data_IF_257844296557
#
_entry.id   IF_257844296557
#
_cell.length_a   1.000
_cell.length_b   1.000
_cell.length_c   1.000
_cell.angle_alpha   90.00
_cell.angle_beta   90.00
_cell.angle_gamma   90.00
#
_symmetry.space_group_name_H-M   'P 1'
#
loop_
_entity.id
_entity.type
_entity.pdbx_description
1 polymer ?
#
# COMPACT_ATOMS: atom_id res chain seq x y z
N UNK A 1 -11.53 20.97 5.94
CA UNK A 1 -10.17 20.73 6.94
C UNK A 1 -9.55 20.50 4.99
N UNK A 2 -8.48 20.87 5.16
CA UNK A 2 -7.51 20.57 3.91
C UNK A 2 -7.07 19.07 4.09
N UNK A 3 -7.12 18.73 2.73
CA UNK A 3 -6.76 17.25 2.48
C UNK A 3 -5.79 16.71 3.27
N UNK A 4 -5.44 16.04 3.86
CA UNK A 4 -4.48 15.36 4.70
C UNK A 4 -3.28 14.67 3.15
N UNK A 5 -4.23 14.27 2.18
CA UNK A 5 -3.29 14.14 1.17
C UNK A 5 -3.29 15.15 0.36
N UNK A 6 -1.72 15.18 -0.33
CA UNK A 6 -0.91 16.00 -1.17
C UNK A 6 -1.58 15.36 -2.63
N UNK A 7 -1.66 14.70 -3.53
CA UNK A 7 -1.67 13.82 -4.45
C UNK A 7 -3.28 14.06 -4.68
N UNK A 8 -4.58 14.40 -4.10
CA UNK A 8 -6.06 13.94 -4.62
C UNK A 8 -6.26 15.24 -4.49
N UNK A 9 -5.73 16.77 -5.73
CA UNK A 9 -6.04 17.48 -6.03
C UNK A 9 -6.64 17.21 -7.52
N UNK A 10 -7.08 15.93 -8.18
CA UNK A 10 -7.04 15.70 -9.36
C UNK A 10 -8.69 15.28 -9.63
N UNK A 11 -9.11 15.13 -11.05
CA UNK A 11 -10.39 14.25 -11.01
C UNK A 11 -10.19 13.17 -10.72
N UNK A 12 -11.38 12.09 -9.93
CA UNK A 12 -11.25 11.08 -9.25
C UNK A 12 -11.00 9.87 -10.53
N UNK A 13 -11.76 10.08 -11.73
CA UNK A 13 -11.26 9.29 -13.17
C UNK A 13 -10.39 8.94 -13.47
N UNK A 14 -9.30 10.35 -13.39
CA UNK A 14 -7.60 10.27 -13.92
C UNK A 14 -7.10 9.27 -12.75
N UNK A 15 -7.10 9.94 -11.43
CA UNK A 15 -6.81 9.35 -10.46
C UNK A 15 -6.82 8.00 -10.28
N UNK A 16 -7.61 7.09 -10.60
CA UNK A 16 -8.06 5.72 -10.68
C UNK A 16 -6.61 5.29 -11.67
N UNK A 17 -7.21 5.88 -12.95
CA UNK A 17 -5.91 5.26 -13.88
C UNK A 17 -4.84 5.32 -13.77
N UNK A 18 -4.25 6.45 -13.14
CA UNK A 18 -2.91 6.28 -12.44
C UNK A 18 -2.76 5.17 -11.15
N UNK A 19 -3.86 5.19 -10.68
CA UNK A 19 -3.26 3.76 -9.66
C UNK A 19 -3.38 2.98 -10.08
N UNK A 20 -4.17 2.47 -10.88
CA UNK A 20 -4.25 1.56 -11.67
C UNK A 20 -3.52 1.21 -13.00
N UNK A 21 -2.78 1.89 -13.31
CA UNK A 21 -1.07 1.96 -14.18
C UNK A 21 -0.41 1.59 -13.63
N UNK A 22 -0.27 2.79 -12.24
CA UNK A 22 0.60 2.21 -11.46
C UNK A 22 0.60 0.63 -10.62
N UNK A 23 -0.39 0.38 -10.43
CA UNK A 23 -0.31 -1.14 -9.92
C UNK A 23 0.11 -1.99 -11.09
N UNK A 24 0.34 -1.93 -12.27
CA UNK A 24 0.29 -2.86 -13.42
C UNK A 24 1.90 -2.42 -13.35
N UNK A 25 2.05 -1.67 -13.50
CA UNK A 25 4.14 -1.07 -14.15
C UNK A 25 4.64 -2.20 -12.73
N UNK A 26 4.22 -1.94 -11.67
CA UNK A 26 5.02 -2.38 -10.31
C UNK A 26 4.97 -3.71 -10.24
N UNK A 27 4.10 -4.20 -10.51
CA UNK A 27 3.66 -5.98 -10.62
C UNK A 27 4.76 -6.38 -11.72
N UNK A 28 4.69 -5.64 -12.75
CA UNK A 28 5.45 -6.29 -13.83
C UNK A 28 7.19 -6.28 -13.52
N UNK A 29 7.41 -5.22 -12.42
CA UNK A 29 8.70 -4.98 -12.68
C UNK A 29 9.90 -6.03 -10.67
N UNK A 30 8.56 -6.00 -10.04
CA UNK A 30 8.64 -6.72 -9.13
C UNK A 30 8.10 -8.36 -8.96
N UNK A 31 7.97 -8.76 -10.11
CA UNK A 31 7.61 -10.09 -10.28
C UNK A 31 6.01 -10.78 -9.37
N UNK A 32 4.65 -9.58 -9.16
CA UNK A 32 3.67 -9.87 -8.65
C UNK A 32 3.68 -9.45 -7.18
N UNK A 33 2.15 -9.46 -6.87
CA UNK A 33 1.66 -8.77 -5.72
C UNK A 33 2.29 -9.44 -4.37
N UNK A 34 2.29 -10.42 -4.13
CA UNK A 34 2.82 -11.16 -3.23
C UNK A 34 3.64 -12.14 -3.20
N UNK A 35 5.07 -12.15 -2.65
CA UNK A 35 5.68 -13.53 -2.76
C UNK A 35 5.11 -14.98 -2.81
N UNK A 36 6.08 -16.17 -3.27
CA UNK A 36 5.54 -17.31 -3.50
C UNK A 36 5.20 -17.66 -2.00
N UNK A 37 5.81 -17.80 -0.57
CA UNK A 37 5.70 -17.86 0.59
C UNK A 37 4.60 -17.91 1.08
N UNK A 38 3.89 -16.38 0.93
CA UNK A 38 2.73 -15.72 1.00
C UNK A 38 1.14 -16.70 0.84
N UNK A 39 1.71 -16.55 -0.90
CA UNK A 39 0.51 -17.55 -1.47
C UNK A 39 0.41 -18.90 -1.35
N UNK A 40 1.33 -19.38 -0.73
CA UNK A 40 1.39 -20.66 -0.50
C UNK A 40 0.97 -20.93 1.07
N UNK A 41 0.90 -19.91 2.11
CA UNK A 41 0.81 -19.96 3.31
C UNK A 41 -0.79 -19.68 2.74
N UNK A 42 -1.48 -18.62 2.33
CA UNK A 42 -2.81 -18.65 1.66
C UNK A 42 -3.71 -19.31 1.51
N UNK A 43 -3.25 -20.12 0.61
CA UNK A 43 -3.66 -21.56 -0.16
C UNK A 43 -3.80 -22.57 0.73
N UNK A 44 -2.99 -22.59 1.64
CA UNK A 44 -3.45 -23.57 3.06
C UNK A 44 -4.44 -23.67 3.61
N UNK A 45 -4.90 -22.17 3.41
CA UNK A 45 -5.81 -22.34 4.64
C UNK A 45 -7.24 -22.38 3.91
N UNK A 46 -8.43 -22.68 4.60
CA UNK A 46 -9.57 -22.86 3.79
C UNK A 46 -10.63 -21.73 3.68
N UNK A 47 -10.31 -20.85 4.37
CA UNK A 47 -11.00 -19.81 4.35
C UNK A 47 -9.90 -18.33 5.19
N UNK A 48 -8.68 -18.01 4.11
CA UNK A 48 -8.09 -17.11 4.70
C UNK A 48 -8.38 -15.80 4.99
N UNK A 49 -8.05 -14.92 5.40
CA UNK A 49 -8.33 -13.22 5.41
C UNK A 49 -7.17 -12.43 5.31
N UNK A 50 -7.51 -11.65 4.29
CA UNK A 50 -6.12 -10.64 3.81
C UNK A 50 -7.15 -9.41 3.88
N UNK A 51 -5.94 -8.87 4.52
CA UNK A 51 -6.33 -7.32 4.55
C UNK A 51 -5.05 -6.67 3.36
N UNK A 52 -5.95 -5.36 2.52
CA UNK A 52 -4.80 -4.64 1.92
C UNK A 52 -5.10 -3.15 2.65
N UNK A 53 -4.20 -2.72 2.91
CA UNK A 53 -4.03 -0.98 3.84
C UNK A 53 -3.56 -0.15 2.81
N UNK A 54 -4.13 0.71 2.23
CA UNK A 54 -4.17 1.70 1.62
C UNK A 54 -4.33 1.44 0.58
N UNK A 55 -5.63 0.78 0.21
CA UNK A 55 -5.77 -0.24 -0.94
C UNK A 55 -6.29 0.66 -2.41
N UNK A 56 -6.06 2.29 -1.94
CA UNK A 56 -6.53 2.63 -3.34
C UNK A 56 -7.73 2.05 -3.80
N UNK A 57 -7.56 2.30 -5.58
CA UNK A 57 -8.46 1.51 -6.32
C UNK A 57 -9.26 0.28 -5.49
N UNK A 58 -8.60 -0.67 -4.49
CA UNK A 58 -8.98 -1.86 -4.43
C UNK A 58 -8.30 -2.64 -5.58
N UNK A 59 -7.69 -2.52 -6.40
CA UNK A 59 -7.32 -3.39 -8.09
C UNK A 59 -6.66 -4.93 -7.50
N UNK A 60 -5.65 -4.38 -6.14
CA UNK A 60 -5.15 -5.78 -5.83
C UNK A 60 -5.99 -6.93 -5.42
N UNK A 61 -6.89 -6.46 -4.24
CA UNK A 61 -8.04 -7.18 -4.16
C UNK A 61 -8.84 -8.13 -5.27
N UNK A 62 -8.84 -7.12 -6.26
CA UNK A 62 -9.41 -7.70 -7.36
C UNK A 62 -8.59 -8.89 -8.06
N UNK A 63 -7.35 -8.97 -7.89
CA UNK A 63 -6.51 -9.53 -8.83
C UNK A 63 -6.09 -11.00 -7.48
N UNK A 64 -6.24 -10.66 -6.09
CA UNK A 64 -5.98 -11.95 -5.17
C UNK A 64 -7.54 -13.07 -4.98
N UNK A 65 -8.54 -12.22 -5.38
CA UNK A 65 -9.86 -12.77 -5.02
C UNK A 65 -10.00 -13.86 -6.09
N UNK A 66 -9.98 -14.45 -7.64
CA UNK A 66 -9.50 -15.34 -8.01
C UNK A 66 -8.20 -16.72 -7.89
N UNK A 67 -6.95 -15.98 -7.14
CA UNK A 67 -5.92 -16.59 -6.67
C UNK A 67 -6.09 -17.87 -5.53
N UNK A 68 -7.57 -17.16 -4.74
CA UNK A 68 -7.71 -17.83 -3.55
C UNK A 68 -9.03 -19.15 -3.22
N UNK A 69 -9.18 -19.38 -2.17
CA UNK A 69 -10.25 -19.89 -1.77
C UNK A 69 -11.74 -19.54 -2.09
N UNK A 70 -12.69 -19.61 -2.49
CA UNK A 70 -13.89 -18.76 -2.13
C UNK A 70 -14.55 -18.38 -1.04
N UNK A 71 -13.98 -18.99 0.06
CA UNK A 71 -14.05 -18.93 1.28
C UNK A 71 -13.50 -18.09 1.95
N UNK A 72 -12.26 -17.36 1.21
CA UNK A 72 -11.80 -16.12 1.18
C UNK A 72 -12.48 -14.91 1.63
N UNK A 73 -11.88 -14.03 2.35
CA UNK A 73 -12.48 -12.66 2.89
C UNK A 73 -11.11 -11.49 2.46
N UNK A 74 -11.57 -10.97 1.65
CA UNK A 74 -10.74 -9.80 1.18
C UNK A 74 -10.70 -8.26 1.60
N UNK A 75 -9.93 -7.48 2.70
CA UNK A 75 -10.76 -5.84 3.39
C UNK A 75 -9.93 -4.96 2.32
N UNK A 76 -10.67 -4.57 1.97
CA UNK A 76 -9.28 -3.05 1.68
C UNK A 76 -9.78 -1.83 2.59
N UNK A 77 -8.76 -1.20 2.99
CA UNK A 77 -8.67 -0.36 3.78
C UNK A 77 -8.19 1.26 2.82
N UNK A 78 -9.03 1.88 3.10
CA UNK A 78 -8.50 3.62 2.67
C UNK A 78 -8.99 4.79 3.42
N UNK A 79 -8.61 5.76 3.12
CA UNK A 79 -8.99 6.57 3.69
C UNK A 79 -10.03 7.83 3.00
N UNK A 80 -9.93 6.93 1.24
CA UNK A 80 -10.72 7.74 0.30
C UNK A 80 -11.28 6.46 -0.07
N UNK A 81 -12.12 5.92 0.03
CA UNK A 81 -13.22 4.79 -0.76
C UNK A 81 -13.58 5.53 -1.76
N UNK A 82 -13.81 6.55 -2.38
CA UNK A 82 -14.32 7.19 -3.21
C UNK A 82 -13.69 6.73 -4.82
N UNK A 83 -12.00 6.40 -4.42
CA UNK A 83 -11.55 6.00 -5.17
C UNK A 83 -11.39 4.48 -6.30
N UNK A 84 -12.01 3.66 -5.24
CA UNK A 84 -13.05 2.56 -5.65
C UNK A 84 -13.31 2.54 -7.22
N UNK A 85 -13.21 1.40 -8.08
CA UNK A 85 -14.08 1.00 -8.89
C UNK A 85 -15.50 1.10 -8.40
N UNK A 86 -16.55 0.39 -9.01
CA UNK A 86 -18.26 0.24 -9.11
C UNK A 86 -17.88 -0.75 -7.63
N UNK A 87 -18.64 -0.42 -6.36
CA UNK A 87 -18.70 -1.10 -5.31
C UNK A 87 -19.32 -3.16 -6.03
N UNK A 88 -20.20 -2.99 -7.10
CA UNK A 88 -20.83 -4.07 -7.38
C UNK A 88 -19.71 -4.82 -8.28
N UNK A 89 -18.59 -4.28 -8.65
CA UNK A 89 -17.54 -4.44 -10.04
C UNK A 89 -16.72 -5.33 -8.69
N UNK A 90 -16.63 -5.41 -7.86
CA UNK A 90 -15.92 -5.80 -6.55
C UNK A 90 -16.11 -7.84 -6.58
N UNK A 91 -15.34 -8.58 -6.52
CA UNK A 91 -15.36 -9.63 -6.51
C UNK A 91 -16.65 -10.07 -5.05
N UNK A 92 -17.38 -11.11 -4.92
CA UNK A 92 -18.39 -11.12 -3.81
C UNK A 92 -17.57 -11.55 -2.54
N UNK A 93 -16.58 -11.46 -2.35
CA UNK A 93 -15.48 -11.87 -1.41
C UNK A 93 -14.74 -10.81 -0.78
N UNK A 94 -14.71 -9.94 -1.89
CA UNK A 94 -13.65 -8.89 -1.44
C UNK A 94 -14.98 -7.34 -0.73
N UNK A 95 -14.70 -6.76 0.04
CA UNK A 95 -15.22 -5.15 0.46
C UNK A 95 -13.91 -3.96 0.16
N UNK A 96 -14.11 -2.85 0.37
CA UNK A 96 -13.88 -1.30 0.29
C UNK A 96 -14.23 -1.11 1.48
N UNK A 97 -13.74 -0.38 2.47
CA UNK A 97 -14.23 0.65 3.49
C UNK A 97 -13.25 0.97 4.29
N UNK A 98 -13.73 2.32 5.02
CA UNK A 98 -12.53 3.19 5.56
C UNK A 98 -11.86 2.78 6.51
N UNK A 99 -10.36 3.13 6.37
CA UNK A 99 -9.15 2.95 7.17
C UNK A 99 -8.22 3.74 6.62
N UNK A 100 -7.78 4.07 8.56
CA UNK A 100 -6.48 5.13 8.45
C UNK A 100 -5.37 4.29 8.96
N UNK A 101 -4.43 3.97 8.60
CA UNK A 101 -3.12 3.51 9.12
C UNK A 101 -2.40 3.99 9.78
N UNK A 102 -3.27 4.98 10.38
CA UNK A 102 -2.28 5.47 11.40
C UNK A 102 -3.12 5.46 12.56
N UNK A 103 -4.68 5.36 12.65
CA UNK A 103 -5.16 5.04 13.58
C UNK A 103 -5.38 3.77 14.36
N UNK A 104 -5.79 3.69 14.72
CA UNK A 104 -6.23 2.01 16.04
C UNK A 104 -7.16 1.66 14.57
N UNK A 105 -7.06 0.47 14.41
CA UNK A 105 -8.49 -0.68 13.88
C UNK A 105 -9.06 -1.22 14.84
N UNK A 106 -10.85 -0.72 14.39
CA UNK A 106 -11.95 -1.46 15.02
C UNK A 106 -11.43 -3.31 15.70
N UNK A 107 -11.82 -3.44 17.08
CA UNK A 107 -11.63 -4.79 17.45
C UNK A 107 -11.86 -6.06 16.62
N UNK A 108 -12.97 -5.61 16.18
CA UNK A 108 -13.69 -6.54 14.92
C UNK A 108 -12.50 -7.29 14.07
N UNK A 109 -11.52 -6.60 13.88
CA UNK A 109 -10.18 -6.31 13.19
C UNK A 109 -9.24 -7.32 13.62
N UNK A 110 -8.53 -7.02 14.52
CA UNK A 110 -7.82 -7.21 15.57
C UNK A 110 -7.50 -8.71 15.52
N UNK A 111 -5.92 -8.87 15.27
CA UNK A 111 -5.56 -10.23 15.51
C UNK A 111 -6.39 -11.19 14.29
N UNK A 112 -6.83 -11.33 13.19
CA UNK A 112 -7.96 -12.01 12.26
C UNK A 112 -7.24 -11.76 11.19
N UNK A 113 -6.52 -11.58 10.58
CA UNK A 113 -5.89 -11.50 9.00
C UNK A 113 -4.69 -12.29 9.20
N UNK A 114 -4.64 -13.23 7.78
CA UNK A 114 -3.64 -14.29 7.69
C UNK A 114 -2.68 -13.59 7.15
N UNK A 115 -3.20 -12.55 6.64
CA UNK A 115 -1.86 -11.30 5.31
C UNK A 115 -2.24 -10.05 5.42
N UNK A 116 -1.44 -9.08 5.88
CA UNK A 116 -1.87 -7.60 5.65
C UNK A 116 -0.36 -7.01 4.58
N UNK A 117 -1.16 -7.05 3.52
CA UNK A 117 -1.02 -6.41 2.21
C UNK A 117 -0.67 -4.59 2.20
N UNK A 118 -0.03 -4.24 1.91
CA UNK A 118 0.53 -2.36 2.05
C UNK A 118 1.30 -2.53 0.71
N UNK A 119 0.70 -1.18 -0.15
CA UNK A 119 1.53 -1.01 -1.58
C UNK A 119 2.02 0.56 -1.64
N UNK A 120 2.97 0.93 -1.70
CA UNK A 120 3.20 2.58 -2.24
C UNK A 120 3.20 3.38 -1.12
N UNK A 121 3.21 3.41 0.21
CA UNK A 121 2.37 4.50 0.97
C UNK A 121 3.92 5.69 1.24
N UNK A 122 4.93 5.23 0.76
CA UNK A 122 6.05 6.33 0.55
C UNK A 122 5.85 7.65 0.10
N UNK A 123 4.97 7.97 -0.81
CA UNK A 123 4.50 9.41 -1.02
C UNK A 123 2.95 10.15 -0.06
N UNK A 124 2.87 9.09 0.75
CA UNK A 124 1.68 9.39 1.77
C UNK A 124 1.99 9.79 3.03
N UNK A 125 2.83 8.88 3.35
CA UNK A 125 3.70 8.78 4.84
C UNK A 125 4.54 9.53 5.35
N UNK A 126 4.45 10.85 6.57
CA UNK A 126 5.71 11.04 6.85
C UNK A 126 6.66 10.35 7.64
N UNK A 127 7.94 10.52 7.54
CA UNK A 127 9.07 9.93 8.24
C UNK A 127 8.44 8.99 9.92
N UNK A 128 7.73 9.86 10.70
CA UNK A 128 7.45 9.65 12.06
C UNK A 128 5.66 9.03 11.80
N UNK A 129 5.49 9.00 10.89
CA UNK A 129 4.28 8.36 10.54
C UNK A 129 4.38 6.54 10.13
N UNK A 130 5.64 6.39 9.34
CA UNK A 130 5.98 4.86 9.10
C UNK A 130 6.05 4.07 10.04
N UNK A 131 6.44 4.36 11.22
CA UNK A 131 6.63 2.97 12.71
C UNK A 131 5.01 2.89 13.43
N UNK A 132 3.99 4.49 13.35
CA UNK A 132 3.05 4.24 14.00
C UNK A 132 1.94 3.43 12.91
N UNK A 133 2.14 3.52 11.21
CA UNK A 133 1.58 2.41 10.50
C UNK A 133 1.36 1.38 10.44
N UNK A 134 2.91 0.79 10.72
CA UNK A 134 3.86 -0.63 10.93
C UNK A 134 3.37 -1.04 12.63
N UNK A 135 2.94 0.29 13.52
CA UNK A 135 2.41 -0.83 14.77
C UNK A 135 1.09 -1.23 14.72
N UNK A 136 0.17 -0.38 13.91
CA UNK A 136 -1.46 -0.68 13.64
C UNK A 136 -1.69 -1.37 12.85
N UNK A 137 -0.94 -1.60 11.46
CA UNK A 137 -1.16 -2.69 10.60
C UNK A 137 -0.47 -3.95 11.41
N UNK A 138 0.40 -3.98 12.42
CA UNK A 138 0.81 -4.91 13.06
C UNK A 138 -0.30 -6.07 14.04
N UNK A 139 -0.98 -4.35 14.55
CA UNK A 139 -2.53 -5.67 15.38
C UNK A 139 -3.62 -6.15 14.59
N UNK A 140 -3.73 -6.36 13.11
CA UNK A 140 -4.45 -6.61 12.56
C UNK A 140 -3.84 -8.34 12.48
N UNK A 141 -2.65 -8.76 12.58
CA UNK A 141 -2.15 -9.98 12.21
C UNK A 141 -2.32 -10.92 13.50
N UNK A 142 -3.00 -12.15 12.67
CA UNK A 142 -2.72 -13.50 13.20
C UNK A 142 -1.34 -13.62 13.75
N UNK A 143 -1.13 -14.04 15.09
CA UNK A 143 0.10 -14.70 15.85
C UNK A 143 1.14 -15.03 14.48
N UNK A 144 0.77 -15.84 13.35
CA UNK A 144 1.74 -16.25 12.10
C UNK A 144 1.14 -15.73 10.82
N UNK A 145 0.36 -14.88 11.06
CA UNK A 145 0.34 -13.72 9.86
C UNK A 145 1.75 -13.48 9.27
N UNK A 146 1.20 -12.85 7.69
CA UNK A 146 2.30 -12.54 7.10
C UNK A 146 2.03 -10.95 7.22
N UNK A 147 3.15 -10.22 7.17
CA UNK A 147 2.87 -8.96 6.38
C UNK A 147 4.09 -8.41 5.35
N UNK A 148 3.10 -7.93 4.19
CA UNK A 148 4.30 -8.04 3.11
C UNK A 148 3.76 -6.30 2.44
N UNK A 149 5.33 -5.64 3.05
CA UNK A 149 5.21 -4.28 2.82
C UNK A 149 5.81 -4.06 1.29
N UNK A 150 4.94 -3.78 0.22
CA UNK A 150 5.58 -3.41 -1.09
C UNK A 150 5.37 -2.13 -1.30
N UNK A 151 7.09 -1.52 -1.26
CA UNK A 151 7.54 -0.24 -1.82
C UNK A 151 8.90 -0.02 -2.19
N UNK A 152 8.90 1.26 -3.15
CA UNK A 152 10.09 1.71 -3.49
C UNK A 152 11.52 2.76 -2.70
N UNK A 153 12.18 1.81 -2.99
CA UNK A 153 13.26 2.67 -1.85
C UNK A 153 13.48 4.32 -2.61
N UNK A 154 14.55 4.93 -1.41
CA UNK A 154 15.21 5.67 -2.34
C UNK A 154 16.04 5.98 -3.35
N UNK A 155 15.20 5.69 -4.63
CA UNK A 155 16.19 6.23 -5.52
C UNK A 155 15.60 7.42 -6.45
N UNK A 156 16.93 7.99 -7.08
CA UNK A 156 16.94 8.94 -7.03
C UNK A 156 16.09 9.74 -8.44
N UNK A 157 15.81 10.48 -8.35
CA UNK A 157 14.44 11.71 -9.49
C UNK A 157 15.87 11.90 -10.68
N UNK A 158 15.77 11.54 -11.67
CA UNK A 158 16.61 11.76 -12.86
C UNK A 158 16.22 13.29 -13.80
N UNK A 159 16.50 14.25 -13.96
CA UNK A 159 16.06 15.26 -15.16
C UNK A 159 16.87 15.42 -15.92
N UNK A 160 16.38 15.22 -17.06
CA UNK A 160 17.74 15.11 -18.02
C UNK A 160 16.56 16.75 -19.29
N UNK A 161 16.91 17.57 -19.73
CA UNK A 161 18.25 18.47 -18.97
C UNK A 161 18.04 18.99 -17.51
N UNK A 162 19.27 18.28 -16.70
CA UNK A 162 18.90 18.47 -14.97
C UNK A 162 18.53 19.91 -14.53
N UNK A 163 17.46 19.85 -14.21
CA UNK A 163 16.71 21.43 -13.89
C UNK A 163 17.07 22.02 -12.25
N UNK A 164 16.93 23.31 -12.55
CA UNK A 164 17.78 23.91 -11.08
C UNK A 164 16.80 23.21 -9.85
N UNK A 165 15.46 23.16 -9.69
CA UNK A 165 14.99 22.46 -8.64
C UNK A 165 15.44 21.29 -8.27
N UNK A 166 15.86 20.52 -9.06
CA UNK A 166 16.10 19.15 -8.88
C UNK A 166 17.61 19.14 -8.51
N UNK A 167 18.29 20.16 -9.01
CA UNK A 167 19.96 20.31 -8.29
C UNK A 167 19.33 20.70 -7.02
N UNK A 168 18.80 21.63 -6.17
CA UNK A 168 18.38 21.98 -5.45
C UNK A 168 17.85 20.87 -4.38
N UNK A 169 17.17 20.00 -4.66
CA UNK A 169 16.74 19.00 -3.79
C UNK A 169 17.93 18.11 -3.60
N UNK A 170 18.61 17.57 -4.31
CA UNK A 170 19.50 16.76 -4.68
C UNK A 170 20.63 17.25 -3.41
N UNK A 171 21.07 18.74 -3.41
CA UNK A 171 21.72 18.97 -2.74
C UNK A 171 21.42 19.02 -0.91
N UNK A 172 19.92 19.17 -0.64
CA UNK A 172 19.36 19.22 0.43
C UNK A 172 19.09 17.69 1.27
N UNK A 173 19.38 16.80 -0.10
CA UNK A 173 19.25 15.09 0.36
C UNK A 173 20.30 14.85 0.70
N UNK A 174 21.86 15.40 -0.16
CA UNK A 174 22.85 14.87 0.57
C UNK A 174 23.61 15.16 1.69
N UNK A 175 22.76 17.01 2.02
CA UNK A 175 23.79 17.00 3.12
C UNK A 175 22.86 16.56 4.18
N UNK A 176 21.55 15.84 4.18
CA UNK A 176 20.95 15.51 5.18
C UNK A 176 21.58 13.97 5.36
N UNK A 177 21.54 13.35 3.95
CA UNK A 177 22.08 11.88 4.26
C UNK A 177 23.33 12.01 4.95
N UNK A 178 24.39 13.00 4.63
CA UNK A 178 25.60 13.15 5.72
C UNK A 178 25.34 13.02 7.51
N UNK A 179 24.91 13.81 7.64
CA UNK A 179 23.85 13.78 8.81
C UNK A 179 23.57 12.50 9.69
N UNK A 180 23.08 11.73 8.49
CA UNK A 180 22.77 10.72 9.25
C UNK A 180 24.14 9.02 8.85
N UNK A 181 24.86 9.23 8.56
CA UNK A 181 26.07 8.69 8.46
C UNK A 181 25.92 7.95 7.12
N UNK A 182 25.14 8.49 6.20
CA UNK A 182 25.48 7.91 4.75
C UNK A 182 26.03 8.65 3.70
N UNK A 183 26.86 9.26 4.22
CA UNK A 183 27.95 9.98 3.24
C UNK A 183 28.51 8.73 2.07
N UNK A 184 29.18 9.31 0.95
CA UNK A 184 30.12 9.09 0.72
C UNK A 184 31.36 8.45 1.20
N UNK A 185 31.96 7.10 0.86
CA UNK A 185 33.14 6.92 1.45
C UNK A 185 34.17 7.51 1.06
#
# INVERSE_FOLDING_TARGET
MPSIYTLNHGAVEKERQRLDFQHVVFKAIMRDDLPPVIWLHLKSLPAPRVADADTGTGISLEEFAPKLAKEAQLDGFDIHTKKSHDPASLPANAKLQYGNVLELFPKEYLGTYDSVHVKLPYAVLKKHEWLLAVKNLKTLLKPDGYMFWFEIGAYGYASNPYSAALHEWKSIESAEAVKFGRGPM
#
